data_IF_820834804105
#
_entry.id   IF_820834804105
#
_cell.length_a   1.000
_cell.length_b   1.000
_cell.length_c   1.000
_cell.angle_alpha   90.00
_cell.angle_beta   90.00
_cell.angle_gamma   90.00
#
_symmetry.space_group_name_H-M   'P 1'
#
loop_
_entity.id
_entity.type
_entity.pdbx_description
1 polymer ?
#
# COMPACT_ATOMS: atom_id res chain seq x y z
N UNK A 1 3.22 -5.22 -9.48
CA UNK A 1 2.71 -6.09 -9.54
C UNK A 1 1.62 -5.62 -9.89
N UNK A 2 0.42 -5.04 -9.48
CA UNK A 2 -0.96 -4.76 -9.52
C UNK A 2 -0.94 -4.12 -10.79
N UNK A 3 -0.44 -3.27 -11.68
CA UNK A 3 -0.39 -3.06 -12.77
C UNK A 3 0.22 -3.97 -14.14
N UNK A 4 1.26 -4.53 -13.70
CA UNK A 4 1.48 -5.78 -14.50
C UNK A 4 0.61 -6.83 -14.81
N UNK A 5 -0.43 -6.95 -13.68
CA UNK A 5 -1.32 -8.39 -13.82
C UNK A 5 -2.52 -7.37 -14.68
N UNK A 6 -2.76 -5.88 -14.45
CA UNK A 6 -3.69 -5.58 -15.16
C UNK A 6 -3.61 -5.54 -16.58
N UNK A 7 -2.20 -5.26 -16.85
CA UNK A 7 -1.78 -5.43 -18.47
C UNK A 7 -1.73 -6.60 -19.12
N UNK A 8 -1.45 -7.44 -18.34
CA UNK A 8 -0.97 -9.01 -18.54
C UNK A 8 -2.72 -9.84 -18.83
N UNK A 9 -3.87 -9.08 -18.50
CA UNK A 9 -5.03 -9.08 -18.67
C UNK A 9 -5.52 -8.37 -19.59
N UNK A 10 -5.10 -7.89 -20.08
CA UNK A 10 -5.61 -6.76 -21.30
C UNK A 10 -6.20 -5.39 -21.10
N UNK A 11 -5.85 -4.96 -19.82
CA UNK A 11 -6.07 -3.91 -19.57
C UNK A 11 -5.67 -2.46 -20.07
N UNK A 12 -6.60 -1.41 -20.35
CA UNK A 12 -5.60 -0.45 -21.06
C UNK A 12 -5.09 0.45 -19.60
N UNK A 13 -3.79 0.20 -19.85
CA UNK A 13 -2.88 1.05 -18.55
C UNK A 13 -1.25 1.74 -19.01
N UNK A 14 -0.93 2.61 -18.23
CA UNK A 14 0.35 3.16 -18.99
C UNK A 14 1.12 3.52 -17.26
N UNK A 15 2.01 3.04 -17.52
CA UNK A 15 2.95 3.25 -16.09
C UNK A 15 3.54 4.30 -16.33
N UNK A 16 3.65 5.06 -15.41
CA UNK A 16 4.49 6.45 -15.17
C UNK A 16 5.55 6.53 -14.53
N UNK A 17 6.98 6.18 -15.00
CA UNK A 17 7.77 6.12 -14.45
C UNK A 17 9.02 6.83 -14.88
N UNK A 18 10.29 7.01 -14.09
CA UNK A 18 11.48 7.72 -13.80
C UNK A 18 11.92 7.40 -15.35
N UNK A 19 13.08 7.93 -16.19
CA UNK A 19 13.75 7.57 -17.25
C UNK A 19 14.45 6.53 -17.02
N UNK A 20 15.08 5.89 -15.80
CA UNK A 20 15.71 4.99 -15.91
C UNK A 20 15.24 3.83 -16.03
N UNK A 21 13.60 4.03 -15.20
CA UNK A 21 13.18 2.57 -15.52
C UNK A 21 12.32 2.61 -16.63
N UNK A 22 12.00 3.40 -17.52
CA UNK A 22 11.42 3.42 -18.61
C UNK A 22 12.71 2.74 -19.39
N UNK A 23 13.46 3.14 -19.79
CA UNK A 23 14.91 2.37 -20.23
C UNK A 23 14.76 1.32 -20.44
N UNK A 24 14.74 0.73 -18.69
CA UNK A 24 14.44 -0.54 -18.40
C UNK A 24 13.75 -1.48 -18.88
N UNK A 25 12.30 -1.08 -18.95
CA UNK A 25 11.27 -1.80 -18.98
C UNK A 25 11.11 -1.74 -20.83
N UNK A 26 11.76 -0.76 -21.19
CA UNK A 26 11.91 -1.03 -23.17
C UNK A 26 12.45 -1.94 -23.36
N UNK A 27 14.17 -1.85 -22.69
CA UNK A 27 15.09 -2.90 -22.84
C UNK A 27 14.49 -4.35 -22.55
N UNK A 28 14.01 -4.73 -21.45
CA UNK A 28 14.12 -6.10 -20.80
C UNK A 28 12.58 -6.01 -20.49
N UNK A 29 11.30 -5.64 -20.61
CA UNK A 29 9.97 -5.71 -20.72
C UNK A 29 9.58 -5.55 -18.98
N UNK A 30 8.29 -5.88 -18.63
CA UNK A 30 8.54 -5.90 -17.49
C UNK A 30 8.19 -7.63 -16.75
N UNK A 31 8.64 -7.90 -16.05
CA UNK A 31 8.91 -9.07 -15.44
C UNK A 31 8.64 -9.71 -14.04
N UNK A 32 7.65 -10.18 -13.70
CA UNK A 32 6.90 -10.57 -12.94
C UNK A 32 7.53 -12.29 -12.35
N UNK A 33 8.12 -12.27 -11.21
CA UNK A 33 8.18 -13.63 -10.38
C UNK A 33 7.39 -13.94 -9.50
N UNK A 34 6.42 -15.23 -9.50
CA UNK A 34 4.99 -15.19 -8.74
C UNK A 34 4.97 -16.54 -8.36
N UNK A 35 4.58 -17.01 -6.97
CA UNK A 35 4.23 -18.46 -6.67
C UNK A 35 3.08 -18.96 -8.03
N UNK A 36 2.04 -17.29 -7.85
CA UNK A 36 0.24 -17.68 -8.36
C UNK A 36 0.69 -17.42 -10.11
N UNK A 37 1.82 -17.58 -10.91
CA UNK A 37 2.18 -17.79 -11.68
C UNK A 37 2.97 -16.59 -12.49
N UNK A 38 4.22 -17.12 -12.75
CA UNK A 38 5.05 -15.70 -13.96
C UNK A 38 4.80 -15.01 -14.74
N UNK A 39 4.86 -13.69 -15.27
CA UNK A 39 4.50 -12.81 -16.77
C UNK A 39 5.75 -12.25 -16.83
N UNK A 40 5.70 -12.34 -18.17
CA UNK A 40 6.84 -11.48 -18.94
C UNK A 40 6.03 -10.73 -20.13
N UNK A 41 5.95 -9.27 -19.67
CA UNK A 41 5.01 -8.43 -20.34
C UNK A 41 6.25 -7.28 -21.52
N UNK A 42 6.20 -7.37 -22.69
CA UNK A 42 7.31 -7.64 -23.61
C UNK A 42 6.93 -5.30 -24.05
N UNK A 43 7.73 -4.34 -23.96
CA UNK A 43 7.61 -2.83 -24.20
C UNK A 43 5.75 -2.24 -23.69
N UNK A 44 5.89 -3.11 -22.35
CA UNK A 44 4.53 -2.17 -21.48
C UNK A 44 4.82 -0.45 -21.60
N UNK A 45 3.86 -0.49 -22.05
CA UNK A 45 3.30 0.93 -22.26
C UNK A 45 4.02 2.06 -20.94
N UNK A 46 4.61 3.01 -21.19
CA UNK A 46 5.40 3.30 -20.18
C UNK A 46 5.52 5.25 -20.88
N UNK A 47 5.13 6.39 -20.01
CA UNK A 47 5.36 7.51 -19.61
C UNK A 47 6.60 8.27 -18.31
N UNK A 48 6.89 9.15 -19.12
CA UNK A 48 7.78 9.78 -17.92
C UNK A 48 7.09 10.99 -17.82
N UNK A 49 7.28 11.88 -16.85
CA UNK A 49 6.49 13.07 -16.30
C UNK A 49 6.60 14.29 -17.29
N UNK A 50 7.25 14.39 -18.12
CA UNK A 50 7.73 15.11 -19.40
C UNK A 50 6.50 14.49 -20.92
N UNK A 51 5.98 13.80 -20.66
CA UNK A 51 5.27 13.11 -21.86
C UNK A 51 3.87 13.30 -21.49
N UNK A 52 3.53 13.42 -20.28
CA UNK A 52 2.05 13.38 -19.60
C UNK A 52 1.52 14.76 -20.19
N UNK A 53 0.45 14.19 -21.25
CA UNK A 53 -0.73 15.58 -21.83
C UNK A 53 -1.79 15.19 -21.24
N UNK A 54 -2.76 14.70 -21.38
CA UNK A 54 -4.44 14.18 -21.03
C UNK A 54 -4.15 13.02 -19.78
N UNK A 55 -5.50 13.99 -19.08
CA UNK A 55 -5.85 13.26 -17.83
C UNK A 55 -6.31 11.46 -18.31
N UNK A 56 -6.07 11.01 -16.88
CA UNK A 56 -6.53 9.83 -17.08
C UNK A 56 -7.64 9.62 -16.21
N UNK A 57 -8.62 8.23 -16.61
CA UNK A 57 -9.82 8.03 -15.58
C UNK A 57 -9.28 7.48 -14.10
N UNK A 58 -8.36 6.51 -13.73
CA UNK A 58 -7.39 6.63 -12.80
C UNK A 58 -6.24 6.07 -13.01
N UNK A 59 -5.70 6.99 -11.59
CA UNK A 59 -4.31 6.93 -11.08
C UNK A 59 -4.10 5.75 -10.09
N UNK A 60 -3.46 4.66 -9.87
CA UNK A 60 -2.95 4.11 -9.16
C UNK A 60 -1.64 4.58 -8.92
N UNK A 61 -1.55 5.05 -7.33
CA UNK A 61 -0.38 5.25 -6.62
C UNK A 61 0.29 3.80 -5.84
N UNK A 62 1.48 3.55 -6.23
CA UNK A 62 2.12 2.45 -6.04
C UNK A 62 3.51 2.91 -5.32
N UNK A 63 3.57 4.07 -5.44
CA UNK A 63 5.03 4.77 -4.43
C UNK A 63 4.90 4.66 -3.23
N UNK A 64 6.80 4.17 -2.66
CA UNK A 64 6.83 4.59 -1.21
C UNK A 64 6.47 5.78 -0.76
N UNK A 65 6.30 6.39 0.83
CA UNK A 65 6.02 7.33 1.12
C UNK A 65 6.84 8.69 0.83
N UNK A 66 8.14 8.29 1.12
CA UNK A 66 8.89 9.36 0.84
C UNK A 66 9.13 9.86 -0.77
N UNK A 67 8.58 8.97 -1.64
CA UNK A 67 8.21 9.30 -3.10
C UNK A 67 6.77 10.18 -3.01
N UNK A 68 6.17 10.19 -2.40
CA UNK A 68 4.94 10.68 -2.46
C UNK A 68 4.84 12.36 -3.13
N UNK A 69 5.23 13.32 -2.36
CA UNK A 69 5.15 14.42 -2.89
C UNK A 69 5.67 14.54 -4.64
N UNK A 70 6.54 14.04 -4.53
CA UNK A 70 7.04 13.70 -5.82
C UNK A 70 5.84 13.14 -6.88
N UNK A 71 5.58 12.16 -6.82
CA UNK A 71 4.48 11.30 -7.30
C UNK A 71 3.13 12.37 -7.37
N UNK A 72 2.79 13.20 -6.81
CA UNK A 72 1.98 14.12 -6.52
C UNK A 72 2.32 15.44 -7.55
N UNK A 73 3.40 15.79 -7.43
CA UNK A 73 3.60 16.57 -8.72
C UNK A 73 3.47 15.90 -10.57
N UNK A 74 4.75 14.46 -10.35
CA UNK A 74 4.16 13.87 -11.47
C UNK A 74 3.34 13.77 -12.38
N UNK A 75 2.62 13.67 -11.28
CA UNK A 75 0.86 13.15 -12.15
C UNK A 75 0.10 14.15 -12.40
N UNK A 76 0.03 15.50 -11.50
CA UNK A 76 -0.27 16.54 -11.71
C UNK A 76 -0.76 16.90 -13.02
N UNK A 77 -0.37 16.78 -14.21
CA UNK A 77 -0.76 17.02 -15.49
C UNK A 77 -2.02 16.24 -16.00
N UNK A 78 -1.97 14.60 -15.36
CA UNK A 78 -3.16 13.67 -16.07
C UNK A 78 -3.94 13.50 -14.38
N UNK A 79 -4.21 14.42 -14.10
CA UNK A 79 -5.76 14.83 -13.36
C UNK A 79 -6.42 16.00 -13.83
N UNK A 80 -7.49 15.45 -14.34
CA UNK A 80 -8.55 16.07 -15.31
C UNK A 80 -10.00 16.20 -14.30
N UNK A 81 -10.90 16.56 -14.19
CA UNK A 81 -12.57 16.78 -13.73
C UNK A 81 -12.99 15.79 -13.03
N UNK A 82 -12.82 14.47 -13.61
CA UNK A 82 -13.23 12.94 -13.39
C UNK A 82 -12.41 11.95 -13.06
N UNK A 83 -10.80 12.10 -13.01
CA UNK A 83 -9.69 11.56 -12.57
C UNK A 83 -9.94 10.64 -11.05
N UNK A 84 -9.84 9.70 -11.16
CA UNK A 84 -10.09 8.95 -9.48
C UNK A 84 -8.58 8.45 -9.24
N UNK A 85 -8.47 8.92 -7.78
CA UNK A 85 -6.60 8.65 -7.06
C UNK A 85 -7.03 7.42 -6.21
N UNK A 86 -6.40 6.69 -6.95
CA UNK A 86 -6.03 4.89 -5.66
C UNK A 86 -4.68 4.80 -4.70
N UNK A 87 -4.38 5.58 -3.56
CA UNK A 87 -3.64 5.18 -3.51
C UNK A 87 -3.46 4.24 -2.67
N UNK A 88 -2.52 3.45 -2.90
CA UNK A 88 -1.17 1.85 -2.32
C UNK A 88 -0.81 1.97 -0.94
N UNK A 89 -0.67 3.31 -0.36
CA UNK A 89 0.51 3.51 0.47
C UNK A 89 -0.01 2.93 2.01
N UNK A 90 0.86 2.14 2.66
CA UNK A 90 0.36 1.97 4.06
C UNK A 90 0.11 3.69 4.94
N UNK A 91 -0.73 3.20 6.00
CA UNK A 91 -0.83 4.80 6.67
C UNK A 91 -2.32 5.61 6.27
N UNK A 92 -2.17 6.51 7.01
CA UNK A 92 -3.36 7.57 6.07
C UNK A 92 -3.04 8.71 5.59
N UNK A 93 -1.92 9.18 5.83
CA UNK A 93 -1.08 10.60 5.85
C UNK A 93 -1.56 11.21 4.24
N UNK A 94 -1.29 10.11 3.55
CA UNK A 94 -1.37 10.04 1.72
C UNK A 94 -2.85 10.73 1.38
N UNK A 95 -3.82 10.26 2.08
CA UNK A 95 -4.94 10.87 2.15
C UNK A 95 -4.87 12.50 2.10
N UNK A 96 -4.96 12.93 3.67
CA UNK A 96 -4.65 14.16 3.74
C UNK A 96 -3.78 14.75 2.50
N UNK A 97 -2.46 14.74 2.43
CA UNK A 97 -2.19 14.92 0.94
C UNK A 97 -2.46 15.19 -0.29
N UNK A 98 -3.17 14.10 -0.49
CA UNK A 98 -3.57 14.20 -1.92
C UNK A 98 -4.77 14.86 -1.80
N UNK A 99 -5.81 15.34 -0.56
CA UNK A 99 -7.21 15.87 -0.38
C UNK A 99 -6.73 17.36 -0.53
N UNK A 100 -5.35 17.61 0.18
CA UNK A 100 -5.33 18.98 -0.26
C UNK A 100 -4.31 19.81 -1.19
N UNK A 101 -4.48 18.60 -2.11
CA UNK A 101 -3.48 18.77 -3.63
C UNK A 101 -4.60 18.91 -4.84
N UNK A 102 -5.64 17.51 -4.82
CA UNK A 102 -6.37 17.45 -6.05
C UNK A 102 -7.73 17.34 -5.12
N UNK A 103 -8.11 17.45 -4.24
CA UNK A 103 -9.28 17.72 -3.82
C UNK A 103 -9.92 16.43 -3.21
N UNK A 104 -10.44 16.09 -2.43
CA UNK A 104 -11.57 15.26 -1.43
C UNK A 104 -12.13 14.32 -2.61
N UNK A 105 -12.95 15.20 -3.83
CA UNK A 105 -13.71 14.47 -4.92
C UNK A 105 -12.93 12.96 -5.71
N UNK A 106 -11.23 13.31 -5.96
CA UNK A 106 -10.34 12.65 -6.90
C UNK A 106 -10.33 11.53 -5.89
N UNK A 107 -9.99 11.39 -4.28
CA UNK A 107 -9.23 10.46 -4.06
C UNK A 107 -10.05 9.74 -3.30
N UNK A 108 -9.82 8.27 -4.00
CA UNK A 108 -10.57 7.14 -3.19
C UNK A 108 -10.02 6.24 -1.68
N UNK A 109 -10.74 5.94 -1.05
CA UNK A 109 -10.14 4.69 -0.54
C UNK A 109 -9.09 3.70 -1.14
N UNK A 110 -7.46 3.32 -0.64
CA UNK A 110 -7.27 2.73 -0.87
C UNK A 110 -6.15 1.24 -0.23
N UNK A 111 -5.99 0.30 0.02
CA UNK A 111 -5.17 -0.77 0.56
C UNK A 111 -4.81 -2.24 -0.28
N UNK A 112 -3.89 -2.29 0.13
CA UNK A 112 -3.63 -3.74 -0.20
C UNK A 112 -2.02 -4.57 0.65
N UNK A 113 -2.64 -5.73 0.10
CA UNK A 113 -1.91 -6.91 0.83
C UNK A 113 -1.06 -7.47 0.14
N UNK A 114 0.38 -7.46 -0.05
CA UNK A 114 1.11 -7.75 -0.70
C UNK A 114 2.56 -8.16 -0.54
N UNK A 115 2.87 -8.99 -0.02
CA UNK A 115 4.80 -8.83 -0.34
C UNK A 115 5.69 -9.34 -1.46
N UNK A 116 6.31 -7.85 -1.84
CA UNK A 116 7.00 -7.64 -3.05
C UNK A 116 8.10 -6.74 -2.94
N UNK A 117 9.23 -7.12 -4.08
CA UNK A 117 10.49 -6.41 -4.28
C UNK A 117 10.93 -6.15 -5.34
N UNK A 118 11.77 -5.32 -5.51
CA UNK A 118 12.60 -5.74 -7.31
C UNK A 118 13.32 -6.46 -7.04
N UNK A 119 13.89 -6.98 -7.33
CA UNK A 119 15.44 -7.64 -7.95
C UNK A 119 16.96 -7.04 -8.41
N UNK A 120 17.91 -7.11 -8.66
CA UNK A 120 18.99 -6.66 -8.97
C UNK A 120 18.79 -5.80 -10.30
N UNK A 121 17.57 -7.06 -10.89
CA UNK A 121 17.58 -6.45 -12.98
C UNK A 121 16.21 -6.06 -13.04
N UNK A 122 15.61 -5.18 -11.78
CA UNK A 122 14.31 -4.63 -12.00
C UNK A 122 12.82 -5.84 -11.92
N UNK A 123 13.15 -7.16 -12.00
CA UNK A 123 11.98 -7.97 -12.25
C UNK A 123 11.35 -7.86 -10.52
N UNK A 124 9.80 -8.00 -10.80
CA UNK A 124 9.09 -7.88 -9.48
C UNK A 124 8.91 -9.35 -8.92
N UNK A 125 9.69 -9.43 -7.64
CA UNK A 125 9.57 -10.72 -7.09
C UNK A 125 8.58 -10.23 -6.28
N UNK A 126 7.60 -11.47 -6.29
CA UNK A 126 6.36 -11.68 -5.40
C UNK A 126 6.37 -12.76 -4.27
N UNK A 127 6.91 -12.20 -2.96
CA UNK A 127 7.45 -13.18 -1.85
C UNK A 127 6.43 -13.95 -1.17
N UNK A 128 4.86 -13.94 -1.11
CA UNK A 128 4.17 -15.10 -0.91
C UNK A 128 3.22 -14.99 -1.70
N UNK A 129 1.95 -15.36 -1.18
CA UNK A 129 0.80 -15.54 -2.57
C UNK A 129 -0.04 -14.85 -1.93
N UNK A 130 -0.19 -13.74 -0.83
CA UNK A 130 -1.15 -12.70 -0.71
C UNK A 130 -1.05 -11.65 -1.49
N UNK A 131 -2.16 -10.83 -2.48
CA UNK A 131 -1.93 -9.81 -3.59
C UNK A 131 -3.28 -9.62 -3.49
N UNK A 132 -4.23 -9.11 -2.65
CA UNK A 132 -5.32 -8.32 -2.65
C UNK A 132 -4.79 -7.14 -2.49
N UNK A 133 -6.45 -6.23 -2.98
CA UNK A 133 -6.56 -4.82 -2.88
C UNK A 133 -7.80 -4.50 -2.42
N UNK A 134 -8.32 -3.64 -2.13
CA UNK A 134 -9.36 -3.47 -1.54
C UNK A 134 -9.59 -2.15 -2.04
N UNK A 135 -10.45 -1.49 -2.19
CA UNK A 135 -11.12 -0.29 -2.94
C UNK A 135 -12.36 0.65 -2.59
N UNK A 136 -12.26 1.70 -2.30
CA UNK A 136 -13.71 1.81 -2.47
C UNK A 136 -13.54 3.94 -2.51
N UNK A 137 -15.06 4.25 -2.20
CA UNK A 137 -15.37 5.73 -2.23
C UNK A 137 -15.27 5.90 -0.60
N UNK A 138 -14.75 6.91 -0.06
CA UNK A 138 -14.16 6.80 1.04
C UNK A 138 -15.69 7.71 2.00
N UNK A 139 -16.42 7.81 1.26
CA UNK A 139 -18.27 7.73 2.35
C UNK A 139 -18.79 6.51 2.03
N UNK A 140 -18.05 5.32 1.60
CA UNK A 140 -18.68 4.31 1.54
C UNK A 140 -20.07 3.98 0.23
N UNK A 141 -20.22 5.44 -0.83
CA UNK A 141 -21.00 5.34 -1.74
C UNK A 141 -20.83 4.27 -2.80
N UNK A 142 -22.38 3.65 -2.96
CA UNK A 142 -21.92 3.54 -4.54
C UNK A 142 -21.67 4.27 -6.13
N UNK A 143 -20.60 4.76 -6.56
CA UNK A 143 -20.50 5.56 -7.81
C UNK A 143 -20.43 4.82 -8.65
N UNK A 144 -20.69 5.37 -10.29
CA UNK A 144 -20.32 4.93 -11.47
C UNK A 144 -19.05 4.92 -11.35
N UNK A 145 -17.78 5.12 -10.98
CA UNK A 145 -16.48 5.33 -11.40
C UNK A 145 -15.89 4.20 -10.36
N UNK A 146 -16.81 3.49 -9.25
CA UNK A 146 -16.50 2.71 -8.71
C UNK A 146 -16.65 1.32 -9.14
N UNK A 147 -18.04 1.41 -9.88
CA UNK A 147 -18.44 -0.06 -10.77
C UNK A 147 -17.02 -0.20 -12.48
N UNK A 148 -17.13 1.03 -12.85
CA UNK A 148 -15.93 0.81 -13.59
C UNK A 148 -14.84 0.28 -13.20
N UNK A 149 -14.42 0.51 -11.78
CA UNK A 149 -13.03 0.46 -10.79
C UNK A 149 -13.30 -1.24 -10.89
N UNK A 150 -14.09 -1.11 -10.68
CA UNK A 150 -14.35 -2.60 -10.09
C UNK A 150 -14.25 -3.91 -11.57
N UNK A 151 -15.40 -3.39 -12.33
CA UNK A 151 -15.28 -4.16 -13.37
C UNK A 151 -13.67 -4.32 -14.15
N UNK A 152 -13.20 -3.11 -14.36
CA UNK A 152 -11.52 -2.72 -14.72
C UNK A 152 -10.55 -4.12 -13.92
N UNK A 153 -10.85 -4.32 -12.55
CA UNK A 153 -10.02 -4.97 -11.52
C UNK A 153 -10.33 -6.65 -11.81
N UNK A 154 -11.79 -6.86 -12.28
CA UNK A 154 -12.30 -8.17 -12.56
C UNK A 154 -11.16 -9.53 -13.11
N UNK A 155 -11.46 -10.17 -12.60
CA UNK A 155 -10.57 -11.32 -13.33
C UNK A 155 -8.83 -11.00 -13.87
N UNK A 156 -8.13 -10.08 -13.09
CA UNK A 156 -7.14 -9.10 -13.67
C UNK A 156 -5.29 -10.10 -12.99
N UNK A 157 -5.97 -11.14 -12.61
CA UNK A 157 -5.04 -11.97 -12.41
C UNK A 157 -4.58 -11.52 -10.63
N UNK A 158 -5.41 -10.93 -9.20
CA UNK A 158 -5.20 -10.86 -8.01
C UNK A 158 -6.93 -10.36 -7.73
N UNK A 159 -6.55 -10.79 -6.23
CA UNK A 159 -7.98 -10.29 -5.46
C UNK A 159 -7.87 -9.25 -5.11
N UNK A 160 -8.97 -8.86 -6.03
CA UNK A 160 -9.52 -7.06 -5.87
C UNK A 160 -10.91 -7.44 -5.39
N UNK A 161 -11.40 -6.14 -4.43
CA UNK A 161 -12.54 -6.04 -3.58
C UNK A 161 -12.86 -4.90 -3.30
N UNK A 162 -14.20 -4.02 -3.68
CA UNK A 162 -14.97 -2.91 -3.37
C UNK A 162 -15.30 -2.72 -1.95
N UNK A 163 -14.83 -1.83 -1.29
CA UNK A 163 -15.57 -1.83 0.18
C UNK A 163 -16.32 -0.49 0.17
N UNK A 164 -17.60 -0.84 1.00
CA UNK A 164 -18.50 0.53 1.38
C UNK A 164 -17.46 0.94 3.07
N UNK A 165 -16.77 0.68 2.96
CA UNK A 165 -16.12 0.57 4.45
C UNK A 165 -14.92 0.37 4.18
N UNK A 166 -14.17 0.91 3.30
CA UNK A 166 -12.47 1.31 3.00
C UNK A 166 -12.03 2.03 4.07
N UNK A 167 -12.77 2.77 4.69
CA UNK A 167 -11.69 3.60 5.47
C UNK A 167 -11.40 3.21 6.96
N UNK A 168 -12.56 2.59 7.64
CA UNK A 168 -12.22 1.78 8.63
C UNK A 168 -11.26 0.47 8.51
N UNK A 169 -11.35 -0.09 6.92
CA UNK A 169 -10.66 -0.87 6.67
C UNK A 169 -8.96 -1.00 6.71
N UNK A 170 -8.79 0.63 6.42
CA UNK A 170 -7.53 1.00 6.15
C UNK A 170 -7.43 1.76 8.02
N UNK A 171 -7.79 1.48 8.42
CA UNK A 171 -7.79 2.26 9.99
C UNK A 171 -7.15 0.96 10.62
N UNK A 172 -8.25 -0.16 10.08
CA UNK A 172 -7.89 -1.50 11.05
C UNK A 172 -6.17 -2.20 10.43
N UNK A 173 -6.28 -2.00 9.08
CA UNK A 173 -4.54 -2.09 8.48
C UNK A 173 -3.69 -1.39 9.59
N UNK A 174 -3.74 -0.43 9.27
CA UNK A 174 -3.02 0.92 9.43
C UNK A 174 -2.23 0.40 11.38
N UNK A 175 -3.55 0.08 12.04
CA UNK A 175 -3.35 -0.23 13.40
C UNK A 175 -2.29 -1.07 13.93
N UNK A 176 -2.26 -2.58 12.89
CA UNK A 176 -1.53 -3.86 12.76
C UNK A 176 -0.61 -3.68 12.16
N UNK A 177 0.00 -2.56 11.51
CA UNK A 177 1.03 -2.13 10.28
C UNK A 177 1.91 -1.58 11.75
N UNK A 178 1.40 0.14 12.07
CA UNK A 178 1.92 0.76 12.99
C UNK A 178 2.44 0.02 13.98
N UNK A 179 1.88 -1.09 14.72
CA UNK A 179 2.51 -1.74 15.90
C UNK A 179 3.75 -2.99 15.35
N UNK A 180 3.22 -3.60 14.04
CA UNK A 180 4.47 -4.43 13.33
C UNK A 180 5.62 -3.26 13.13
N UNK A 181 5.23 -2.82 12.80
CA UNK A 181 6.76 -1.69 12.39
C UNK A 181 7.67 -1.17 13.34
N UNK A 182 6.62 -0.67 14.13
CA UNK A 182 6.95 -0.19 15.36
C UNK A 182 7.66 -0.94 16.69
N UNK A 183 7.20 -1.92 16.37
CA UNK A 183 7.84 -3.48 17.95
C UNK A 183 9.25 -3.82 16.69
N UNK A 184 8.81 -4.16 15.83
CA UNK A 184 9.87 -5.24 15.27
C UNK A 184 11.45 -3.95 14.33
N UNK A 185 11.34 -3.05 14.13
CA UNK A 185 12.18 -1.78 13.69
C UNK A 185 12.99 -1.65 15.19
N UNK A 186 12.07 -1.15 16.60
CA UNK A 186 12.80 -1.01 17.55
C UNK A 186 13.37 -2.19 18.39
N UNK A 187 13.18 -3.48 18.30
CA UNK A 187 13.63 -4.40 18.92
C UNK A 187 14.62 -5.24 17.75
N UNK A 188 14.25 -4.45 16.73
CA UNK A 188 15.22 -5.11 15.58
C UNK A 188 15.20 -6.46 15.77
N UNK A 189 14.06 -7.43 15.91
CA UNK A 189 14.11 -8.99 15.79
C UNK A 189 12.45 -9.10 14.89
N UNK A 190 12.26 -10.16 14.78
CA UNK A 190 10.49 -10.69 14.40
C UNK A 190 9.75 -10.78 15.65
N UNK A 191 8.93 -11.48 14.61
CA UNK A 191 7.56 -11.33 15.91
C UNK A 191 8.15 -12.63 17.25
N UNK A 192 8.21 -13.82 16.64
CA UNK A 192 8.88 -14.75 17.81
C UNK A 192 9.56 -14.50 18.89
N UNK A 193 10.88 -13.86 18.18
CA UNK A 193 11.82 -13.13 18.85
C UNK A 193 11.42 -12.52 19.65
N UNK A 194 10.74 -11.44 19.80
CA UNK A 194 10.22 -10.15 20.48
C UNK A 194 9.61 -11.01 21.54
N UNK A 195 8.69 -11.99 21.42
CA UNK A 195 7.76 -12.33 21.67
C UNK A 195 8.68 -13.22 23.10
N UNK A 196 9.57 -14.28 22.49
CA UNK A 196 10.78 -15.13 23.45
C UNK A 196 11.24 -13.83 24.40
N UNK A 197 11.60 -12.54 24.26
CA UNK A 197 12.31 -11.77 24.93
C UNK A 197 11.26 -11.48 26.28
N UNK A 198 12.58 -11.16 27.45
CA UNK A 198 11.20 -10.59 28.49
C UNK A 198 11.38 -9.20 28.35
N UNK A 199 9.81 -9.28 28.68
CA UNK A 199 8.51 -7.75 28.38
C UNK A 199 8.38 -7.79 27.09
N UNK A 200 8.77 -8.65 25.74
CA UNK A 200 8.83 -8.18 24.63
C UNK A 200 7.23 -8.19 24.22
N UNK A 201 6.37 -9.29 24.65
CA UNK A 201 4.99 -9.34 24.53
C UNK A 201 4.44 -8.15 25.07
N UNK A 202 4.59 -7.74 26.32
CA UNK A 202 3.53 -6.93 26.72
C UNK A 202 4.51 -5.76 26.40
N UNK A 203 5.52 -5.55 25.82
CA UNK A 203 5.69 -4.12 24.61
C UNK A 203 5.08 -3.92 23.31
N UNK A 204 4.74 -4.87 22.92
CA UNK A 204 3.96 -5.49 21.52
C UNK A 204 2.33 -5.13 22.11
N UNK A 205 2.20 -5.62 22.69
CA UNK A 205 0.52 -5.25 23.07
C UNK A 205 -0.14 -4.14 23.79
N UNK A 206 1.37 -3.42 24.57
CA UNK A 206 0.91 -1.68 24.82
C UNK A 206 0.84 -0.94 23.96
N UNK A 207 2.01 -1.51 22.40
CA UNK A 207 1.58 -0.67 21.27
C UNK A 207 1.08 -0.64 20.98
N UNK A 208 0.20 -2.15 20.18
CA UNK A 208 -1.26 -2.08 19.73
C UNK A 208 -2.51 -1.15 20.95
N UNK A 209 -2.25 -1.33 22.07
CA UNK A 209 -3.09 -0.88 22.29
C UNK A 209 -3.43 0.63 22.37
N UNK A 210 -2.03 1.28 22.46
CA UNK A 210 -1.63 2.79 21.81
C UNK A 210 -2.26 3.21 20.23
N UNK A 211 -1.64 2.37 19.62
CA UNK A 211 -2.34 2.62 18.29
C UNK A 211 -4.08 2.38 17.65
N UNK A 212 -4.75 1.00 18.78
CA UNK A 212 -5.98 1.50 18.93
C UNK A 212 -6.71 2.36 19.90
N UNK A 213 -6.25 3.07 20.60
CA UNK A 213 -6.72 4.54 21.17
C UNK A 213 -6.82 5.23 20.38
N UNK A 214 -5.69 5.85 19.26
CA UNK A 214 -5.34 7.16 18.30
C UNK A 214 -6.88 6.31 17.58
N UNK A 215 -7.00 5.49 16.94
CA UNK A 215 -8.12 4.71 15.98
C UNK A 215 -9.73 5.36 16.40
N UNK A 216 -9.74 4.81 17.76
CA UNK A 216 -10.86 5.26 18.32
C UNK A 216 -11.21 7.07 18.33
N UNK A 217 -9.92 7.64 18.86
CA UNK A 217 -10.07 8.55 19.11
C UNK A 217 -10.81 9.38 17.65
N UNK A 218 -10.15 8.97 16.55
CA UNK A 218 -10.18 9.27 15.33
C UNK A 218 -11.59 8.43 14.64
N UNK A 219 -12.29 7.73 15.97
CA UNK A 219 -13.53 7.78 15.43
C UNK A 219 -13.86 6.19 14.77
N UNK A 220 -12.72 5.70 14.51
CA UNK A 220 -12.42 4.77 13.54
C UNK A 220 -12.02 3.17 14.82
N UNK A 221 -12.97 2.96 15.50
CA UNK A 221 -12.63 1.84 16.55
C UNK A 221 -12.48 0.77 16.01
N UNK A 222 -11.13 -0.18 15.86
CA UNK A 222 -11.48 -1.52 15.83
C UNK A 222 -12.43 -2.34 16.05
N UNK A 223 -12.98 -3.28 15.23
CA UNK A 223 -13.95 -4.35 15.73
C UNK A 223 -13.09 -5.83 16.91
N UNK A 224 -13.65 -6.06 17.73
CA UNK A 224 -12.98 -7.19 18.21
C UNK A 224 -12.57 -8.37 17.65
N UNK A 225 -13.03 -8.53 16.65
CA UNK A 225 -11.99 -9.55 15.97
C UNK A 225 -11.01 -9.23 14.81
N UNK A 226 -10.95 -8.16 14.27
CA UNK A 226 -10.02 -7.03 14.13
C UNK A 226 -8.54 -7.36 15.06
N UNK A 227 -9.08 -7.14 16.43
CA UNK A 227 -8.13 -6.90 17.91
C UNK A 227 -7.52 -8.50 17.85
N UNK A 228 -8.37 -9.41 18.03
CA UNK A 228 -8.45 -10.58 18.56
C UNK A 228 -6.96 -11.04 17.43
N UNK A 229 -7.52 -11.20 16.21
CA UNK A 229 -6.61 -11.47 15.01
C UNK A 229 -5.24 -10.80 15.19
N UNK A 230 -5.06 -9.44 15.35
CA UNK A 230 -4.39 -8.83 15.61
C UNK A 230 -3.13 -9.16 16.54
N UNK A 231 -3.69 -9.24 17.84
CA UNK A 231 -2.70 -9.63 18.91
C UNK A 231 -2.46 -11.30 18.45
N UNK A 232 -3.16 -12.07 18.14
CA UNK A 232 -2.95 -13.65 17.55
C UNK A 232 -1.64 -13.61 16.85
N UNK A 233 -1.39 -12.67 15.88
CA UNK A 233 -0.32 -12.94 14.71
C UNK A 233 0.71 -11.90 15.65
N UNK A 234 0.34 -10.96 16.28
CA UNK A 234 2.03 -9.95 16.69
C UNK A 234 2.31 -10.74 18.31
N UNK A 235 1.61 -11.82 18.58
CA UNK A 235 2.21 -12.29 19.78
C UNK A 235 2.30 -13.71 19.79
N UNK A 236 2.53 -14.32 18.05
CA UNK A 236 2.66 -16.00 18.12
C UNK A 236 4.12 -16.11 18.08
N UNK A 237 4.97 -16.83 19.28
CA UNK A 237 6.38 -17.07 19.66
C UNK A 237 6.95 -18.30 18.49
N UNK A 238 5.95 -18.44 17.20
CA UNK A 238 6.59 -19.71 16.44
C UNK A 238 6.71 -18.32 14.66
N UNK A 239 6.31 -17.30 15.23
CA UNK A 239 6.55 -16.14 13.71
C UNK A 239 7.91 -15.65 13.36
N UNK A 240 8.40 -15.48 12.41
CA UNK A 240 8.96 -15.12 11.86
C UNK A 240 8.65 -13.75 10.77
N UNK A 241 7.32 -13.49 11.11
CA UNK A 241 6.71 -12.00 10.85
C UNK A 241 8.15 -11.03 11.11
N UNK A 242 8.00 -10.07 10.04
CA UNK A 242 8.55 -9.09 10.20
C UNK A 242 8.28 -7.93 9.47
N UNK A 243 8.15 -6.62 10.22
CA UNK A 243 7.59 -5.49 8.73
C UNK A 243 8.93 -5.17 7.44
N UNK A 244 8.08 -5.20 6.49
CA UNK A 244 9.00 -4.49 5.38
C UNK A 244 10.14 -3.47 5.79
N UNK A 245 9.69 -2.36 6.62
CA UNK A 245 10.35 -1.42 6.77
C UNK A 245 10.94 -1.62 7.82
N UNK A 246 11.34 -3.16 8.49
CA UNK A 246 12.69 -3.89 9.40
C UNK A 246 13.93 -3.87 8.10
N UNK A 247 13.16 -4.93 7.43
CA UNK A 247 13.89 -5.30 5.98
C UNK A 247 15.10 -4.03 5.19
N UNK A 248 13.55 -2.88 4.91
CA UNK A 248 14.48 -1.62 4.57
C UNK A 248 15.33 -1.17 5.46
N UNK A 249 15.47 -0.92 7.02
CA UNK A 249 16.52 -0.54 7.56
C UNK A 249 17.16 -1.43 7.92
N UNK A 250 17.06 -2.62 7.75
CA UNK A 250 18.66 -3.75 7.64
C UNK A 250 19.66 -3.45 6.52
N UNK A 251 18.66 -3.02 5.47
CA UNK A 251 19.92 -3.12 4.03
C UNK A 251 19.94 -1.74 3.64
N UNK A 252 19.56 -0.50 5.09
CA UNK A 252 20.58 0.74 4.73
C UNK A 252 19.32 1.96 3.69
N UNK A 253 18.21 1.15 3.63
CA UNK A 253 17.30 1.64 2.32
C UNK A 253 16.56 2.75 3.47
N UNK A 254 16.05 3.86 2.63
CA UNK A 254 14.87 4.68 3.61
C UNK A 254 13.47 4.12 3.71
N UNK A 255 13.11 4.15 4.97
CA UNK A 255 12.09 3.87 5.86
C UNK A 255 10.87 4.89 5.76
N UNK A 256 9.75 4.13 5.92
CA UNK A 256 8.30 5.21 6.25
C UNK A 256 8.16 5.27 7.49
N UNK A 257 8.66 5.52 8.43
CA UNK A 257 8.86 5.56 9.73
C UNK A 257 7.67 6.55 10.22
N UNK A 258 8.44 8.04 9.29
CA UNK A 258 7.40 9.50 9.42
C UNK A 258 6.00 9.30 9.21
N UNK A 259 5.87 8.70 8.18
CA UNK A 259 4.36 8.09 7.60
C UNK A 259 3.34 7.20 8.80
N UNK A 260 4.32 6.32 8.85
CA UNK A 260 3.37 4.77 9.30
C UNK A 260 3.27 5.32 10.86
N UNK A 261 4.68 5.82 11.51
CA UNK A 261 4.23 5.75 12.72
C UNK A 261 4.00 7.58 13.45
N UNK A 262 5.12 8.18 12.89
CA UNK A 262 4.94 9.24 13.14
C UNK A 262 3.36 10.20 12.45
N UNK A 263 2.87 9.50 11.64
CA UNK A 263 1.44 10.24 11.83
C UNK A 263 0.68 9.62 12.65
N UNK A 264 0.48 8.61 12.82
CA UNK A 264 0.05 8.22 14.06
C UNK A 264 0.38 8.29 15.70
N UNK A 265 1.54 9.19 15.57
CA UNK A 265 1.99 9.94 16.89
C UNK A 265 1.40 11.23 16.45
N UNK A 266 1.41 11.74 15.33
CA UNK A 266 0.29 13.31 15.55
C UNK A 266 -1.36 13.43 15.61
N UNK A 267 -1.52 12.50 14.72
CA UNK A 267 -3.18 12.12 15.67
C UNK A 267 -3.24 11.55 17.10
N UNK A 268 -2.22 11.17 17.53
CA UNK A 268 -2.40 10.53 19.24
C UNK A 268 -2.51 12.37 20.00
N UNK A 269 -1.72 13.52 19.32
CA UNK A 269 -1.85 14.48 20.10
C UNK A 269 -3.35 15.34 19.70
#
# INVERSE_FOLDING_TARGET
YFGGRLLQHGRDLTFLVREARARQLAQHGLVIRSATGDAELTAPPTLTTGELRDPFDLIVLGCKAYGLEQAMTDIAPAVGPRTAILPLLNGMRQLDLLDAKFGAEHVLGGQCVISATLDAHGAVQHLNTLHGLTFGERDGSASPRMQAITEAFADAGFDSRPSSNVVQEMWDKWIFLATLAGITCLLRGAVGEIVASPGGRAATLALLEECRAVAERAGYAPGERVLERARGILTDPASTLAASMLRDLQHGHPIEADHVIGDMLARAE
#
